data_IF_827484164864
#
_entry.id   IF_827484164864
#
_cell.length_a   1.000
_cell.length_b   1.000
_cell.length_c   1.000
_cell.angle_alpha   90.00
_cell.angle_beta   90.00
_cell.angle_gamma   90.00
#
_symmetry.space_group_name_H-M   'P 1'
#
loop_
_entity.id
_entity.type
_entity.pdbx_description
1 polymer ?
#
# COMPACT_ATOMS: atom_id res chain seq x y z
N UNK A 1 -9.62 -4.73 -13.30
CA UNK A 1 -10.02 -3.82 -12.18
C UNK A 1 -8.37 -3.37 -11.54
N UNK A 2 -7.24 -4.16 -11.61
CA UNK A 2 -5.88 -4.62 -11.13
C UNK A 2 -5.53 -3.17 -11.87
N UNK A 3 -5.32 -2.78 -12.87
CA UNK A 3 -4.27 -1.57 -13.07
C UNK A 3 -4.99 -0.65 -12.78
N UNK A 4 -6.03 -0.10 -12.40
CA UNK A 4 -6.79 0.95 -11.47
C UNK A 4 -5.96 1.07 -10.08
N UNK A 5 -5.95 0.25 -9.14
CA UNK A 5 -5.23 0.45 -7.94
C UNK A 5 -3.57 0.76 -8.14
N UNK A 6 -3.16 -0.26 -9.56
CA UNK A 6 -2.07 0.22 -9.57
C UNK A 6 -1.43 1.70 -9.82
N UNK A 7 -1.61 2.36 -10.82
CA UNK A 7 -1.93 3.64 -11.21
C UNK A 7 -2.05 4.73 -10.06
N UNK A 8 -3.19 4.16 -9.11
CA UNK A 8 -3.69 4.99 -8.04
C UNK A 8 -2.42 4.93 -7.06
N UNK A 9 -2.30 3.86 -6.74
CA UNK A 9 -0.58 3.87 -5.59
C UNK A 9 0.54 4.15 -6.25
N UNK A 10 0.98 4.17 -7.05
CA UNK A 10 1.96 4.83 -7.97
C UNK A 10 1.90 6.23 -8.03
N UNK A 11 0.47 6.79 -8.62
CA UNK A 11 0.13 8.19 -8.68
C UNK A 11 0.50 8.85 -6.84
N UNK A 12 0.22 7.91 -5.81
CA UNK A 12 0.32 8.23 -4.57
C UNK A 12 1.52 8.88 -4.29
N UNK A 13 2.63 7.62 -4.30
CA UNK A 13 3.85 7.62 -4.29
C UNK A 13 4.60 8.22 -5.18
N UNK A 14 4.34 8.92 -6.78
CA UNK A 14 5.04 9.99 -7.34
C UNK A 14 5.06 11.18 -6.66
N UNK A 15 3.80 11.37 -5.99
CA UNK A 15 3.88 12.70 -5.31
C UNK A 15 4.60 13.01 -4.53
N UNK A 16 4.82 12.39 -3.45
CA UNK A 16 5.61 11.90 -2.60
C UNK A 16 7.09 11.25 -2.36
N UNK A 17 8.08 11.22 -3.27
CA UNK A 17 9.39 11.02 -4.10
C UNK A 17 9.83 11.86 -3.71
N UNK A 18 10.77 11.63 -3.46
CA UNK A 18 12.32 13.06 -3.02
C UNK A 18 12.69 12.84 -4.72
N UNK A 19 12.84 11.93 -5.49
CA UNK A 19 13.61 12.27 -6.94
C UNK A 19 12.18 11.96 -7.81
N UNK A 20 13.01 13.01 -8.90
CA UNK A 20 12.01 12.37 -10.01
C UNK A 20 12.04 11.99 -11.59
N UNK A 21 13.27 11.46 -10.91
CA UNK A 21 14.25 10.32 -11.81
C UNK A 21 14.06 9.10 -11.46
N UNK A 22 13.13 8.99 -10.43
CA UNK A 22 12.89 7.45 -9.84
C UNK A 22 11.93 7.02 -10.72
N UNK A 23 12.56 5.59 -11.06
CA UNK A 23 11.08 4.75 -11.65
C UNK A 23 10.84 3.87 -10.59
N UNK A 24 9.48 4.01 -10.48
CA UNK A 24 8.54 2.79 -9.70
C UNK A 24 8.60 1.45 -10.40
N UNK A 25 9.17 0.65 -9.37
CA UNK A 25 8.84 -0.74 -9.61
C UNK A 25 8.55 -2.12 -8.83
N UNK A 26 7.68 -2.77 -8.84
CA UNK A 26 7.33 -3.75 -7.75
C UNK A 26 8.04 -3.92 -6.83
N UNK A 27 9.68 -4.26 -6.89
CA UNK A 27 10.69 -4.06 -6.15
C UNK A 27 11.05 -2.78 -5.31
N UNK A 28 10.57 -2.11 -5.81
CA UNK A 28 11.21 -0.69 -4.96
C UNK A 28 10.88 -0.49 -3.87
N UNK A 29 11.79 -0.17 -2.79
CA UNK A 29 11.65 -0.23 -1.38
C UNK A 29 10.72 1.14 -0.66
N UNK A 30 9.50 1.59 -0.29
CA UNK A 30 9.29 2.77 0.22
C UNK A 30 10.14 3.36 0.76
N UNK A 31 10.94 2.54 1.47
CA UNK A 31 11.94 3.94 2.76
C UNK A 31 13.39 3.89 1.28
N UNK A 32 13.45 3.15 1.27
CA UNK A 32 15.27 3.11 0.82
C UNK A 32 15.31 4.14 -0.57
N UNK A 33 13.86 3.61 -1.59
CA UNK A 33 14.25 4.38 -2.72
C UNK A 33 13.43 5.48 -2.86
N UNK A 34 12.01 5.36 -2.33
CA UNK A 34 11.34 6.40 -2.25
C UNK A 34 11.52 7.50 -1.49
N UNK A 35 11.93 7.18 -0.31
CA UNK A 35 12.15 7.60 0.91
C UNK A 35 11.46 8.14 1.76
N UNK A 36 10.18 7.61 2.07
CA UNK A 36 9.12 7.77 2.82
C UNK A 36 9.74 6.99 4.17
N UNK A 37 9.53 8.67 5.00
CA UNK A 37 9.51 7.94 6.74
C UNK A 37 8.05 7.42 7.28
N UNK A 38 8.42 7.25 8.74
CA UNK A 38 7.25 6.06 9.41
C UNK A 38 5.98 6.92 9.48
N UNK A 39 5.74 8.66 9.12
CA UNK A 39 4.66 9.45 9.56
C UNK A 39 4.11 9.27 7.81
N UNK A 40 5.37 9.16 6.49
CA UNK A 40 4.51 8.53 5.64
C UNK A 40 3.63 7.45 5.18
N UNK A 41 4.35 6.78 5.57
CA UNK A 41 3.83 5.58 5.48
C UNK A 41 2.32 5.64 6.37
N UNK A 42 2.10 5.68 7.43
CA UNK A 42 0.80 5.68 8.27
C UNK A 42 -0.06 6.96 7.98
N UNK A 43 0.45 7.81 6.87
CA UNK A 43 -0.58 8.74 6.16
C UNK A 43 -0.72 7.74 4.68
N UNK A 44 -0.03 7.34 4.00
CA UNK A 44 -0.27 6.37 2.87
C UNK A 44 -1.42 4.91 3.05
N UNK A 45 -1.05 4.57 4.57
CA UNK A 45 -2.18 3.74 4.95
C UNK A 45 -3.60 4.20 5.20
N UNK A 46 -3.54 5.48 5.81
CA UNK A 46 -5.15 5.75 6.19
C UNK A 46 -6.05 6.57 4.74
N UNK A 47 -4.69 6.63 3.83
CA UNK A 47 -5.35 7.40 2.23
C UNK A 47 -6.00 5.85 1.57
N UNK A 48 -5.14 4.89 1.73
CA UNK A 48 -5.48 3.48 1.21
C UNK A 48 -6.80 2.86 1.70
N UNK A 49 -6.66 2.98 2.63
CA UNK A 49 -8.04 2.54 4.02
C UNK A 49 -9.02 3.54 3.42
N UNK A 50 -9.19 4.73 3.47
CA UNK A 50 -10.16 5.52 3.15
C UNK A 50 -10.78 5.59 1.82
N UNK A 51 -9.64 5.25 0.57
CA UNK A 51 -10.00 5.28 -1.00
C UNK A 51 -10.23 3.75 -1.57
N UNK A 52 -10.22 2.63 -0.92
CA UNK A 52 -10.88 1.42 -1.07
C UNK A 52 -11.71 0.74 0.13
N UNK A 53 -11.62 1.81 0.80
CA UNK A 53 -12.94 1.29 2.02
C UNK A 53 -12.32 0.05 2.75
N UNK A 54 -10.69 -0.22 2.71
CA UNK A 54 -10.19 -1.60 3.45
C UNK A 54 -9.33 -0.98 5.40
N UNK A 55 -9.74 -2.04 6.41
CA UNK A 55 -8.79 -1.70 7.20
C UNK A 55 -7.50 -2.19 6.87
N UNK A 56 -6.26 -1.64 7.39
CA UNK A 56 -5.08 -2.34 7.19
C UNK A 56 -4.09 -2.27 8.47
N UNK A 57 -3.63 -3.36 9.19
CA UNK A 57 -3.48 -3.64 10.63
C UNK A 57 -2.24 -2.87 10.51
N UNK A 58 -1.79 -2.49 11.61
CA UNK A 58 -0.50 -1.64 12.07
C UNK A 58 0.68 -2.95 11.52
N UNK A 59 0.46 -3.76 11.95
CA UNK A 59 1.46 -5.39 11.61
C UNK A 59 1.40 -5.36 10.19
N UNK A 60 0.44 -5.44 9.23
CA UNK A 60 0.55 -5.50 7.61
C UNK A 60 1.20 -4.10 7.38
N UNK A 61 0.63 -2.63 7.94
CA UNK A 61 1.40 -1.46 7.25
C UNK A 61 3.40 -1.56 7.95
N UNK A 62 3.38 -2.27 8.89
CA UNK A 62 4.80 -2.41 9.05
C UNK A 62 5.35 -3.90 7.92
N UNK A 63 5.06 -4.71 7.72
CA UNK A 63 5.15 -5.52 6.92
C UNK A 63 5.47 -4.73 5.25
N UNK A 64 4.52 -3.81 5.29
CA UNK A 64 5.25 -3.16 3.89
C UNK A 64 5.83 -2.54 3.58
N UNK A 65 7.24 -3.14 3.25
CA UNK A 65 8.43 -2.47 2.51
C UNK A 65 8.81 -2.11 1.19
N UNK A 66 8.06 -2.68 0.13
CA UNK A 66 7.97 -2.60 -1.36
C UNK A 66 6.64 -2.25 -1.83
N UNK A 67 6.43 -1.59 -3.08
CA UNK A 67 5.55 -1.52 -4.00
C UNK A 67 4.74 -2.16 -4.11
N UNK A 68 5.13 -3.82 -3.97
CA UNK A 68 4.31 -5.16 -4.58
C UNK A 68 3.48 -5.54 -3.31
N UNK A 69 4.63 -5.30 -2.13
CA UNK A 69 3.83 -5.04 -0.61
C UNK A 69 2.82 -4.62 -0.77
N UNK A 70 2.38 -3.30 -0.75
CA UNK A 70 1.27 -2.19 -0.50
C UNK A 70 0.30 -2.31 -1.57
N UNK A 71 0.59 -3.01 -2.94
CA UNK A 71 -0.58 -3.23 -3.93
C UNK A 71 -1.52 -4.63 -3.81
N UNK A 72 -0.48 -5.81 -3.49
CA UNK A 72 -1.05 -7.06 -2.30
C UNK A 72 -1.43 -7.00 -2.01
N UNK A 73 -1.49 -6.12 -0.65
CA UNK A 73 -2.11 -6.00 0.94
C UNK A 73 -3.67 -5.10 0.58
N UNK A 74 -3.57 -4.43 -0.44
CA UNK A 74 -4.94 -3.23 -1.40
C UNK A 74 -5.67 -4.75 -1.72
N UNK A 75 -5.01 -5.12 -2.82
CA UNK A 75 -5.49 -6.44 -3.73
C UNK A 75 -6.57 -7.35 -3.04
N UNK A 76 -5.58 -8.03 -1.89
CA UNK A 76 -5.92 -9.08 -1.11
C UNK A 76 -7.54 -8.60 -0.45
N UNK A 77 -7.02 -7.41 0.04
CA UNK A 77 -8.06 -6.68 1.35
C UNK A 77 -9.63 -6.39 -0.09
N UNK A 78 -9.57 -5.99 -1.00
CA UNK A 78 -10.11 -5.99 -2.24
C UNK A 78 -11.04 -7.13 -2.62
N UNK A 79 -10.61 -8.17 -2.43
CA UNK A 79 -10.83 -9.41 -2.89
C UNK A 79 -11.44 -10.14 -1.41
N UNK A 80 -11.06 -9.98 -0.38
CA UNK A 80 -11.93 -10.36 0.52
C UNK A 80 -12.88 -9.79 1.16
N UNK A 81 -13.13 -8.50 1.06
CA UNK A 81 -14.25 -7.70 1.18
C UNK A 81 -15.55 -8.14 0.20
N UNK A 82 -15.00 -9.38 -0.79
CA UNK A 82 -16.12 -10.57 -0.70
C UNK A 82 -16.60 -11.37 0.05
N UNK A 83 -15.97 -11.49 0.86
CA UNK A 83 -16.22 -12.98 2.25
C UNK A 83 -15.52 -12.51 3.37
N UNK A 84 -16.60 -12.67 4.18
CA UNK A 84 -16.51 -12.35 5.66
C UNK A 84 -15.83 -13.33 6.21
N UNK A 85 -14.06 -12.58 6.71
CA UNK A 85 -13.56 -13.78 7.43
C UNK A 85 -13.65 -13.47 9.05
N UNK A 86 -14.36 -14.42 8.90
CA UNK A 86 -14.61 -15.44 10.54
C UNK A 86 -13.37 -17.00 10.51
N UNK A 87 -12.28 -15.82 10.98
CA UNK A 87 -11.49 -16.63 11.56
C UNK A 87 -10.27 -15.46 12.43
N UNK A 88 -9.94 -16.73 13.46
CA UNK A 88 -9.97 -17.32 14.62
C UNK A 88 -9.21 -16.74 15.51
N UNK A 89 -9.96 -16.38 16.47
CA UNK A 89 -9.06 -16.44 18.02
C UNK A 89 -8.92 -17.80 18.69
N UNK A 90 -7.74 -17.81 18.62
CA UNK A 90 -7.09 -19.74 19.51
C UNK A 90 -6.20 -18.96 20.66
#
# INVERSE_FOLDING_TARGET
MENIIRYQVERMLLRKRRNPALVLRPATRLQQDIGLDSIDLVELAINLEHRFHIEIADAEMEAMRTVRDVLSCVELHLETATVPVTAARR
#
